data_IF_022946752043
#
_entry.id   IF_022946752043
#
_cell.length_a   1.000
_cell.length_b   1.000
_cell.length_c   1.000
_cell.angle_alpha   90.00
_cell.angle_beta   90.00
_cell.angle_gamma   90.00
#
_symmetry.space_group_name_H-M   'P 1'
#
loop_
_entity.id
_entity.type
_entity.pdbx_description
1 polymer ?
#
# COMPACT_ATOMS: atom_id res chain seq x y z
N UNK A 1 29.00 -33.82 -22.27
CA UNK A 1 29.32 -32.20 -22.32
C UNK A 1 28.41 -32.10 -22.76
N UNK A 2 27.10 -31.05 -22.07
CA UNK A 2 26.04 -30.14 -22.94
C UNK A 2 26.96 -28.59 -22.57
N UNK A 3 27.61 -27.83 -23.28
CA UNK A 3 27.94 -26.45 -22.63
C UNK A 3 26.60 -25.65 -22.35
N UNK A 4 26.40 -24.93 -21.09
CA UNK A 4 25.17 -23.75 -21.04
C UNK A 4 25.06 -22.86 -21.44
N UNK A 5 24.58 -22.44 -22.22
CA UNK A 5 24.74 -20.93 -22.71
C UNK A 5 23.40 -20.05 -21.74
N UNK A 6 24.58 -19.71 -21.04
CA UNK A 6 23.54 -18.57 -20.10
C UNK A 6 22.71 -17.14 -20.92
N UNK A 7 22.09 -16.98 -20.22
CA UNK A 7 20.87 -15.72 -21.04
C UNK A 7 21.62 -14.45 -20.95
N UNK A 8 21.98 -14.17 -22.11
CA UNK A 8 22.77 -12.36 -21.92
C UNK A 8 21.69 -11.16 -21.54
N UNK A 9 21.81 -10.34 -20.58
CA UNK A 9 21.33 -9.18 -20.46
C UNK A 9 21.62 -8.53 -21.68
N UNK A 10 20.64 -8.36 -22.57
CA UNK A 10 19.70 -7.27 -23.00
C UNK A 10 18.78 -6.71 -22.78
N UNK A 11 19.56 -5.50 -22.11
CA UNK A 11 18.52 -4.21 -21.94
C UNK A 11 18.18 -3.73 -22.51
N UNK A 12 16.30 -3.93 -22.81
CA UNK A 12 15.79 -3.77 -23.96
C UNK A 12 15.28 -1.84 -23.31
N UNK A 13 16.29 -1.07 -23.69
CA UNK A 13 15.57 0.06 -24.06
C UNK A 13 14.70 -0.07 -25.02
N UNK A 14 13.27 0.15 -24.19
CA UNK A 14 12.45 0.17 -25.35
C UNK A 14 12.59 1.80 -25.49
N UNK A 15 12.34 2.78 -26.74
CA UNK A 15 12.07 3.81 -26.98
C UNK A 15 10.83 4.92 -26.45
N UNK A 16 11.07 5.53 -25.50
CA UNK A 16 9.94 5.99 -25.22
C UNK A 16 8.98 6.93 -25.67
N UNK A 17 9.18 6.36 -26.73
CA UNK A 17 8.18 7.10 -27.72
C UNK A 17 6.53 6.63 -28.00
N UNK A 18 6.30 5.05 -27.46
CA UNK A 18 5.32 4.35 -27.33
C UNK A 18 4.47 4.86 -26.29
N UNK A 19 3.79 5.33 -26.04
CA UNK A 19 2.23 5.75 -25.67
C UNK A 19 2.06 3.69 -24.66
N UNK A 20 1.69 3.06 -25.67
CA UNK A 20 1.13 2.06 -25.10
C UNK A 20 2.20 1.14 -23.68
N UNK A 21 3.79 1.08 -24.50
CA UNK A 21 4.53 0.96 -23.48
C UNK A 21 5.09 1.99 -22.33
N UNK A 22 4.77 3.16 -22.15
CA UNK A 22 4.40 4.18 -21.16
C UNK A 22 3.16 3.72 -19.96
N UNK A 23 2.23 3.60 -20.86
CA UNK A 23 1.03 2.85 -20.14
C UNK A 23 1.70 1.20 -19.11
N UNK A 24 2.06 0.27 -19.72
CA UNK A 24 2.32 -1.09 -19.60
C UNK A 24 3.27 -0.48 -18.45
N UNK A 25 4.37 0.18 -18.43
CA UNK A 25 5.11 0.54 -17.71
C UNK A 25 4.82 1.14 -16.18
N UNK A 26 4.00 2.37 -16.21
CA UNK A 26 3.46 2.49 -15.10
C UNK A 26 2.57 1.20 -14.13
N UNK A 27 1.55 0.49 -14.84
CA UNK A 27 0.95 -0.55 -14.18
C UNK A 27 1.70 -1.24 -13.36
N UNK A 28 2.99 -1.69 -14.07
CA UNK A 28 3.73 -2.80 -13.47
C UNK A 28 4.53 -2.29 -12.81
N UNK A 29 4.83 -0.95 -12.48
CA UNK A 29 5.57 -0.12 -11.60
C UNK A 29 4.64 0.17 -10.49
N UNK A 30 3.46 0.66 -10.70
CA UNK A 30 2.07 0.43 -9.15
C UNK A 30 1.86 -0.93 -8.77
N UNK A 31 2.11 -1.75 -9.29
CA UNK A 31 1.40 -3.60 -9.51
C UNK A 31 2.60 -3.73 -8.50
N UNK A 32 3.86 -3.17 -8.61
CA UNK A 32 5.34 -3.38 -7.71
C UNK A 32 5.12 -3.07 -6.32
N UNK A 33 4.48 -1.86 -6.25
CA UNK A 33 4.97 -0.51 -5.15
C UNK A 33 3.21 -1.83 -3.96
N UNK A 34 2.47 -2.01 -4.82
CA UNK A 34 1.54 -2.71 -3.71
C UNK A 34 2.09 -4.16 -3.26
N UNK A 35 3.05 -4.95 -4.32
CA UNK A 35 3.12 -6.14 -4.10
C UNK A 35 4.48 -5.61 -3.09
N UNK A 36 4.76 -5.19 -3.15
CA UNK A 36 5.77 -4.79 -2.06
C UNK A 36 5.40 -4.15 -0.73
N UNK A 37 4.35 -3.37 -0.79
CA UNK A 37 3.83 -2.91 0.44
C UNK A 37 2.83 -3.95 1.19
N UNK A 38 1.89 -4.78 0.19
CA UNK A 38 1.22 -6.00 1.46
C UNK A 38 2.12 -6.91 1.83
N UNK A 39 3.78 -7.27 0.99
CA UNK A 39 4.43 -7.93 1.21
C UNK A 39 5.38 -7.48 2.59
N UNK A 40 5.77 -6.45 2.69
CA UNK A 40 6.26 -5.44 4.16
C UNK A 40 5.44 -5.97 5.32
N UNK A 41 3.72 -5.78 4.95
CA UNK A 41 2.76 -6.14 6.51
C UNK A 41 2.82 -7.67 6.13
N UNK A 42 2.70 -8.29 5.44
CA UNK A 42 2.70 -10.23 5.21
C UNK A 42 3.99 -10.27 6.83
N UNK A 43 5.23 -9.93 6.07
CA UNK A 43 6.64 -10.25 6.70
C UNK A 43 6.79 -9.86 8.37
N UNK A 44 6.03 -8.21 7.91
CA UNK A 44 5.96 -7.94 9.83
C UNK A 44 4.67 -8.75 10.59
N UNK A 45 4.12 -8.51 10.46
CA UNK A 45 2.98 -9.73 11.00
C UNK A 45 2.98 -10.86 11.27
N UNK A 46 3.58 -11.82 10.05
CA UNK A 46 4.08 -12.80 10.85
C UNK A 46 4.99 -13.11 11.88
N UNK A 47 6.25 -12.22 12.15
CA UNK A 47 7.15 -12.15 13.30
C UNK A 47 6.28 -11.60 14.18
N UNK A 48 5.48 -10.91 14.55
CA UNK A 48 4.44 -10.22 15.24
C UNK A 48 3.67 -11.44 15.62
N UNK A 49 2.94 -11.96 14.78
CA UNK A 49 2.28 -13.34 15.35
C UNK A 49 3.53 -14.06 15.92
N UNK A 50 4.29 -14.38 15.34
CA UNK A 50 5.00 -15.37 16.01
C UNK A 50 5.55 -15.16 17.48
N UNK A 51 5.53 -13.27 17.99
CA UNK A 51 5.72 -13.41 19.40
C UNK A 51 4.86 -13.27 20.17
N UNK A 52 3.38 -12.96 19.93
CA UNK A 52 2.42 -13.13 20.69
C UNK A 52 2.05 -14.31 20.96
N UNK A 53 2.20 -15.70 19.90
CA UNK A 53 2.64 -16.98 20.04
C UNK A 53 3.01 -17.77 22.18
N UNK A 54 3.31 -16.52 22.32
CA UNK A 54 4.39 -16.48 23.82
C UNK A 54 3.61 -15.85 24.88
N UNK A 55 2.40 -14.99 24.20
CA UNK A 55 1.91 -14.35 25.18
C UNK A 55 0.23 -15.14 25.29
N UNK A 56 -0.10 -15.78 26.74
CA UNK A 56 -1.52 -16.37 26.12
C UNK A 56 -2.36 -15.43 26.47
N UNK A 57 -2.61 -14.48 27.28
CA UNK A 57 -3.68 -13.63 27.48
C UNK A 57 -3.71 -13.07 26.03
N UNK A 58 -2.95 -13.04 24.98
CA UNK A 58 -3.17 -12.42 23.34
C UNK A 58 -4.02 -13.78 22.25
N UNK A 59 -4.48 -14.39 23.14
CA UNK A 59 -4.22 -15.83 21.79
C UNK A 59 -5.85 -15.36 20.97
N UNK A 60 -6.66 -14.74 21.36
CA UNK A 60 -7.91 -14.41 20.33
C UNK A 60 -7.69 -13.12 19.25
N UNK A 61 -6.72 -12.20 19.64
CA UNK A 61 -5.86 -10.87 19.15
C UNK A 61 -4.96 -11.59 18.18
N UNK A 62 -4.54 -12.41 18.34
CA UNK A 62 -3.44 -13.38 17.17
C UNK A 62 -4.14 -13.56 16.57
N UNK A 63 -5.19 -14.82 16.58
CA UNK A 63 -6.25 -15.16 15.71
C UNK A 63 -6.87 -14.40 14.28
N UNK A 64 -7.04 -13.10 15.41
CA UNK A 64 -7.63 -11.91 14.25
C UNK A 64 -6.70 -11.37 13.09
N UNK A 65 -5.16 -11.54 13.90
CA UNK A 65 -4.08 -10.91 13.15
C UNK A 65 -4.20 -11.85 12.01
N UNK A 66 -4.08 -13.26 12.42
CA UNK A 66 -3.76 -14.56 11.12
C UNK A 66 -4.83 -14.28 10.18
N UNK A 67 -6.18 -13.89 10.61
CA UNK A 67 -7.29 -13.99 9.39
C UNK A 67 -6.68 -12.64 8.33
N UNK A 68 -6.51 -11.41 9.33
CA UNK A 68 -5.62 -10.44 8.32
C UNK A 68 -4.88 -10.96 7.11
N UNK A 69 -3.57 -11.17 7.79
CA UNK A 69 -2.38 -11.50 7.02
C UNK A 69 -3.04 -13.09 6.01
N UNK A 70 -3.62 -14.13 6.68
CA UNK A 70 -4.40 -14.59 5.14
C UNK A 70 -4.85 -13.96 4.22
N UNK A 71 -5.75 -12.93 4.82
CA UNK A 71 -6.14 -12.43 3.19
C UNK A 71 -4.96 -11.10 2.57
N UNK A 72 -4.56 -11.01 3.59
CA UNK A 72 -3.10 -9.75 2.37
C UNK A 72 -2.29 -10.75 1.47
N UNK A 73 -2.17 -12.33 1.83
CA UNK A 73 -1.28 -13.13 1.20
C UNK A 73 -2.02 -13.64 0.24
N UNK A 74 -3.86 -13.63 0.27
CA UNK A 74 -4.58 -14.15 -0.97
C UNK A 74 -4.82 -12.50 -2.05
N UNK A 75 -4.86 -11.43 -1.38
CA UNK A 75 -4.56 -10.03 -2.48
C UNK A 75 -3.22 -10.56 -2.80
N UNK A 76 -2.35 -10.74 -2.19
CA UNK A 76 -0.81 -10.67 -2.95
C UNK A 76 -0.30 -11.65 -4.07
N UNK A 77 -1.21 -13.38 -3.89
CA UNK A 77 -1.29 -14.15 -4.88
C UNK A 77 -1.95 -13.82 -6.04
N UNK A 78 -3.47 -12.57 -5.48
CA UNK A 78 -3.84 -12.74 -6.74
C UNK A 78 -3.67 -11.25 -7.54
N UNK A 79 -2.73 -10.45 -6.82
CA UNK A 79 -2.22 -9.43 -7.69
C UNK A 79 -0.77 -10.12 -8.56
N UNK A 80 -0.26 -11.03 -8.10
CA UNK A 80 1.05 -11.86 -9.12
C UNK A 80 0.19 -12.30 -9.87
N UNK A 81 -0.93 -13.34 -10.22
CA UNK A 81 -1.58 -13.82 -11.11
C UNK A 81 -2.30 -12.39 -12.31
N UNK A 82 -2.00 -11.53 -11.94
CA UNK A 82 -3.05 -10.17 -12.89
C UNK A 82 -2.16 -9.71 -14.33
N UNK A 83 -2.81 -9.76 -15.18
CA UNK A 83 -2.32 -9.99 -16.04
C UNK A 83 -1.93 -8.54 -16.81
N UNK A 84 -1.04 -7.55 -16.31
CA UNK A 84 -0.74 -6.40 -16.15
C UNK A 84 -1.16 -5.78 -17.98
N UNK A 85 -0.47 -6.74 -18.57
CA UNK A 85 -0.73 -6.14 -20.38
C UNK A 85 -2.24 -6.38 -20.76
N UNK A 86 -3.68 -6.59 -20.47
CA UNK A 86 -4.51 -7.08 -20.28
C UNK A 86 -5.26 -5.75 -20.88
N UNK A 87 -6.40 -6.24 -21.97
CA UNK A 87 -7.07 -5.07 -21.83
C UNK A 87 -6.27 -3.37 -23.59
N UNK A 88 -4.86 -3.43 -22.86
CA UNK A 88 -4.32 -2.25 -23.96
C UNK A 88 -4.25 -3.54 -25.70
N UNK A 89 -5.11 -2.41 -26.21
CA UNK A 89 -4.81 -3.04 -27.60
C UNK A 89 -4.85 -1.99 -28.43
N UNK A 90 -5.33 -0.59 -28.01
CA UNK A 90 -5.36 0.76 -28.52
C UNK A 90 -4.98 1.91 -28.08
N UNK A 91 -3.76 2.86 -28.28
CA UNK A 91 -3.36 3.99 -27.77
C UNK A 91 -4.44 4.97 -27.26
N UNK A 92 -5.88 5.19 -28.16
CA UNK A 92 -6.55 5.94 -28.09
C UNK A 92 -7.33 5.90 -26.22
N UNK A 93 -7.29 7.58 -25.99
CA UNK A 93 -7.79 8.09 -24.81
C UNK A 93 -8.66 7.10 -24.02
N UNK A 94 -10.21 6.32 -24.67
CA UNK A 94 -11.05 5.85 -24.36
C UNK A 94 -10.54 4.50 -24.05
N UNK A 95 -9.02 3.29 -24.29
CA UNK A 95 -8.43 2.77 -23.75
C UNK A 95 -7.76 2.93 -22.20
N UNK A 96 -6.98 4.04 -22.34
CA UNK A 96 -7.04 4.65 -21.05
C UNK A 96 -7.42 4.34 -19.55
N UNK A 97 -8.45 4.78 -19.76
CA UNK A 97 -10.09 5.02 -18.27
C UNK A 97 -10.10 3.26 -18.00
N UNK A 98 -10.56 2.79 -19.21
CA UNK A 98 -10.96 1.54 -19.00
C UNK A 98 -10.01 0.17 -18.50
N UNK A 99 -8.79 0.38 -19.26
CA UNK A 99 -7.97 -0.61 -18.97
C UNK A 99 -7.14 -0.22 -17.49
N UNK A 100 -7.15 0.65 -16.79
CA UNK A 100 -6.95 0.90 -15.64
C UNK A 100 -8.40 0.48 -14.45
N UNK A 101 -9.07 0.92 -14.88
CA UNK A 101 -10.41 0.29 -13.93
C UNK A 101 -10.16 -0.49 -12.92
N UNK A 102 -9.27 -1.88 -13.52
CA UNK A 102 -9.21 -3.49 -13.00
C UNK A 102 -8.15 -3.19 -11.74
N UNK A 103 -7.09 -2.32 -11.74
CA UNK A 103 -6.26 -2.05 -11.28
C UNK A 103 -6.40 -1.43 -10.35
N UNK A 104 -7.26 -0.03 -10.54
CA UNK A 104 -7.50 0.78 -9.06
C UNK A 104 -8.59 0.55 -8.36
N UNK A 105 -9.35 -0.60 -9.26
CA UNK A 105 -10.66 -1.29 -7.78
C UNK A 105 -9.94 -2.47 -7.24
N UNK A 106 -8.53 -2.72 -7.73
CA UNK A 106 -8.21 -3.86 -6.90
C UNK A 106 -6.61 -3.13 -5.68
N UNK A 107 -6.75 -2.12 -6.30
CA UNK A 107 -5.91 -0.89 -5.48
C UNK A 107 -6.70 -0.62 -3.98
N UNK A 108 -7.60 -0.30 -4.77
CA UNK A 108 -9.15 0.33 -3.17
C UNK A 108 -9.18 -0.62 -2.80
N UNK A 109 -9.73 -2.04 -3.16
CA UNK A 109 -9.98 -3.02 -2.09
C UNK A 109 -8.55 -3.70 -1.27
N UNK A 110 -7.34 -3.04 -1.76
CA UNK A 110 -6.20 -3.26 -0.54
C UNK A 110 -6.25 -2.32 0.27
N UNK A 111 -6.51 -1.25 -0.07
CA UNK A 111 -6.70 0.14 0.44
C UNK A 111 -7.83 0.28 1.78
N UNK A 112 -8.72 -0.26 1.37
CA UNK A 112 -10.03 -0.48 2.13
C UNK A 112 -9.78 -1.72 3.51
N UNK A 113 -9.16 -2.49 3.01
CA UNK A 113 -8.96 -3.74 3.64
C UNK A 113 -7.71 -3.45 4.98
N UNK A 114 -6.55 -2.20 4.40
CA UNK A 114 -5.52 -1.78 5.04
C UNK A 114 -6.27 -1.03 5.94
N UNK A 115 -7.00 -0.41 5.84
CA UNK A 115 -7.72 0.93 6.17
C UNK A 115 -8.12 -0.33 8.12
N UNK A 116 -8.79 -0.72 7.65
CA UNK A 116 -9.33 -1.56 8.74
C UNK A 116 -7.87 -2.55 9.60
N UNK A 117 -7.69 -2.97 9.01
CA UNK A 117 -5.74 -3.81 9.61
C UNK A 117 -5.48 -2.43 10.52
N UNK A 118 -5.39 -1.27 10.05
CA UNK A 118 -4.51 -0.67 10.58
C UNK A 118 -5.32 0.60 12.12
N UNK A 119 -5.83 0.95 11.85
CA UNK A 119 -6.74 0.96 12.84
C UNK A 119 -7.20 0.47 14.04
N UNK A 120 -7.09 -1.35 13.63
CA UNK A 120 -7.35 -2.71 14.82
C UNK A 120 -5.81 -2.69 15.19
N UNK A 121 -4.53 -2.56 14.33
CA UNK A 121 -3.46 -2.92 14.74
C UNK A 121 -2.59 -1.70 15.54
N UNK A 122 -3.22 -0.35 15.09
CA UNK A 122 -2.31 1.11 15.98
C UNK A 122 -3.39 1.16 16.99
N UNK A 123 -4.33 1.04 17.02
CA UNK A 123 -5.07 1.70 18.21
C UNK A 123 -5.58 0.68 19.22
N UNK A 124 -7.08 -0.10 18.72
CA UNK A 124 -7.39 -1.05 20.02
C UNK A 124 -6.31 -2.40 20.67
N UNK A 125 -5.70 -2.71 19.72
CA UNK A 125 -4.76 -3.59 19.79
C UNK A 125 -3.90 -3.44 20.61
N UNK A 126 -3.07 -1.93 20.50
CA UNK A 126 -2.01 -1.31 21.34
C UNK A 126 -2.78 -1.00 22.58
N UNK A 127 -3.68 -0.99 23.29
CA UNK A 127 -4.50 -0.67 24.11
C UNK A 127 -4.63 -1.65 24.56
N UNK A 128 -4.88 -2.87 24.11
CA UNK A 128 -5.28 -4.10 24.72
C UNK A 128 -4.24 -4.99 25.46
N UNK A 129 -2.91 -5.14 24.34
CA UNK A 129 -1.69 -5.30 24.70
C UNK A 129 -1.33 -4.82 26.34
N UNK A 130 -1.47 -3.20 26.13
CA UNK A 130 -0.91 -2.61 27.40
C UNK A 130 -1.87 -3.21 28.79
N UNK A 131 -2.97 -3.33 28.35
CA UNK A 131 -4.11 -3.59 29.67
C UNK A 131 -3.96 -5.28 29.82
N UNK A 132 -3.50 -6.32 29.11
CA UNK A 132 -3.92 -7.54 29.72
C UNK A 132 -2.39 -7.97 29.86
N UNK A 133 -1.19 -7.34 29.23
CA UNK A 133 -0.11 -7.35 29.83
C UNK A 133 0.94 -6.82 30.71
N UNK A 134 0.22 -5.27 31.18
CA UNK A 134 0.57 -4.27 32.07
C UNK A 134 1.74 -3.74 31.80
N UNK A 135 2.36 -3.93 30.43
CA UNK A 135 3.58 -3.23 30.23
C UNK A 135 3.59 -3.10 28.50
N UNK A 136 4.47 -2.53 28.10
CA UNK A 136 4.51 -2.00 26.57
C UNK A 136 5.38 -2.68 25.58
N UNK A 137 6.12 -3.93 25.93
CA UNK A 137 7.19 -4.74 25.24
C UNK A 137 6.48 -5.11 24.11
N UNK A 138 5.54 -5.74 23.97
CA UNK A 138 5.00 -5.20 22.50
C UNK A 138 4.30 -4.69 21.52
N UNK A 139 3.89 -3.46 21.65
CA UNK A 139 3.47 -2.22 21.70
C UNK A 139 4.44 -2.09 20.55
N UNK A 140 3.62 -1.63 19.07
CA UNK A 140 4.54 -0.40 18.55
C UNK A 140 5.10 0.47 18.84
N UNK A 141 6.21 1.14 18.29
CA UNK A 141 6.86 2.82 18.44
C UNK A 141 5.57 3.71 17.66
N UNK A 142 5.62 4.98 18.08
CA UNK A 142 4.63 5.81 17.48
C UNK A 142 5.30 6.31 16.46
N UNK A 143 6.49 6.03 16.04
CA UNK A 143 7.58 5.94 14.91
C UNK A 143 6.60 5.14 13.55
N UNK A 144 6.76 4.13 14.45
CA UNK A 144 6.10 3.00 13.42
C UNK A 144 4.51 2.97 13.01
N UNK A 145 4.17 3.48 14.17
CA UNK A 145 2.50 4.41 13.71
C UNK A 145 2.12 5.08 12.64
N UNK A 146 3.46 6.72 13.12
CA UNK A 146 2.99 7.47 12.30
C UNK A 146 3.51 6.68 10.99
N UNK A 147 4.32 5.76 10.64
CA UNK A 147 5.09 5.54 9.55
C UNK A 147 3.85 4.55 8.40
N UNK A 148 2.92 4.01 9.42
CA UNK A 148 1.82 3.29 8.73
C UNK A 148 0.70 4.25 8.12
N UNK A 149 0.75 5.33 8.97
CA UNK A 149 -0.82 6.42 8.69
C UNK A 149 -0.28 6.69 7.06
N UNK A 150 1.23 7.20 7.51
CA UNK A 150 2.01 8.39 6.21
C UNK A 150 2.25 7.51 4.87
N UNK A 151 2.39 6.68 4.92
CA UNK A 151 2.28 5.62 3.67
C UNK A 151 1.01 5.00 3.34
N UNK A 152 -0.06 4.66 4.43
CA UNK A 152 -1.30 4.70 3.81
C UNK A 152 -1.80 5.91 2.88
N UNK A 153 -1.84 6.97 3.72
CA UNK A 153 -1.85 8.40 3.02
C UNK A 153 -1.84 8.44 1.70
N UNK A 154 -0.15 8.16 1.73
CA UNK A 154 0.24 8.55 -0.04
C UNK A 154 0.03 7.29 -1.02
N UNK A 155 -0.65 5.95 -0.13
CA UNK A 155 -1.20 4.91 -1.06
C UNK A 155 -2.47 4.96 -1.66
N UNK A 156 -3.11 6.19 -0.54
CA UNK A 156 -4.83 6.23 -1.10
C UNK A 156 -4.39 7.11 -2.09
N UNK A 157 -3.75 8.65 -1.84
CA UNK A 157 -3.76 9.68 -2.52
C UNK A 157 -3.02 9.69 -4.44
N UNK A 158 -2.36 8.41 -4.19
CA UNK A 158 -1.91 7.99 -5.61
C UNK A 158 -2.91 7.17 -6.14
N UNK A 159 -4.17 6.11 -5.79
CA UNK A 159 -5.34 5.76 -6.03
C UNK A 159 -6.33 6.84 -6.44
N UNK A 160 -6.41 7.98 -5.41
CA UNK A 160 -7.30 9.15 -5.81
C UNK A 160 -6.68 9.50 -7.11
N UNK A 161 -5.19 9.59 -7.40
CA UNK A 161 -4.38 10.21 -8.29
C UNK A 161 -5.08 9.87 -9.63
N UNK A 162 -4.23 8.44 -9.59
CA UNK A 162 -4.84 7.46 -10.95
C UNK A 162 -6.21 7.33 -11.29
N UNK A 163 -7.71 7.52 -10.14
CA UNK A 163 -8.87 7.46 -10.73
C UNK A 163 -9.13 8.60 -11.37
N UNK A 164 -8.76 10.40 -10.48
CA UNK A 164 -9.60 11.47 -11.11
C UNK A 164 -8.54 12.14 -11.54
N UNK A 165 -7.21 11.82 -12.17
CA UNK A 165 -6.34 12.31 -13.31
C UNK A 165 -6.94 11.45 -14.73
N UNK A 166 -7.56 10.51 -14.92
CA UNK A 166 -8.04 10.19 -15.68
C UNK A 166 -9.34 9.96 -16.41
N UNK A 167 -10.12 11.23 -15.27
CA UNK A 167 -11.70 11.31 -15.09
C UNK A 167 -12.91 10.62 -15.19
N UNK A 168 -12.03 9.30 -14.70
CA UNK A 168 -13.01 7.89 -14.04
C UNK A 168 -14.07 8.50 -12.60
N UNK A 169 -15.66 9.02 -13.15
CA UNK A 169 -16.32 9.34 -12.04
C UNK A 169 -17.31 8.14 -12.09
N UNK A 170 -16.50 7.23 -11.18
CA UNK A 170 -17.16 5.44 -10.46
C UNK A 170 -17.28 5.82 -9.06
N UNK A 171 -18.62 6.05 -8.78
CA UNK A 171 -18.60 6.05 -7.14
C UNK A 171 -18.42 4.80 -6.97
N UNK A 172 -18.23 3.73 -7.32
CA UNK A 172 -17.71 1.99 -6.48
C UNK A 172 -16.05 2.41 -6.54
N UNK A 173 -15.47 3.18 -7.08
CA UNK A 173 -14.01 3.61 -7.13
C UNK A 173 -13.59 4.85 -6.32
N UNK A 174 -15.39 5.53 -5.37
CA UNK A 174 -14.64 5.93 -4.00
C UNK A 174 -14.14 5.52 -3.00
N UNK A 175 -13.04 6.29 -2.28
CA UNK A 175 -11.99 5.80 -1.65
C UNK A 175 -12.54 5.95 0.05
N UNK A 176 -12.85 5.60 0.98
CA UNK A 176 -13.77 5.94 2.01
C UNK A 176 -13.46 6.92 2.86
N UNK A 177 -11.60 6.88 3.45
CA UNK A 177 -11.24 8.23 3.81
C UNK A 177 -11.56 9.66 3.10
N UNK A 178 -11.17 9.33 1.95
CA UNK A 178 -11.23 10.45 0.84
C UNK A 178 -12.38 11.09 0.94
N UNK A 179 -13.80 10.46 1.18
CA UNK A 179 -15.16 11.28 1.12
C UNK A 179 -15.66 11.51 2.35
N UNK A 180 -14.82 10.91 3.63
CA UNK A 180 -14.82 11.27 4.53
C UNK A 180 -14.41 12.47 4.68
N UNK A 181 -12.91 12.78 4.26
CA UNK A 181 -12.58 14.10 4.56
C UNK A 181 -13.27 15.31 3.76
N UNK A 182 -13.58 15.03 2.42
CA UNK A 182 -14.23 15.82 1.41
C UNK A 182 -15.62 16.37 2.34
N UNK A 183 -16.64 15.32 2.82
CA UNK A 183 -17.83 15.68 3.62
C UNK A 183 -17.29 16.58 4.78
N UNK A 184 -16.34 15.81 5.35
CA UNK A 184 -16.45 16.89 7.24
C UNK A 184 -15.73 18.60 6.50
N UNK A 185 -15.34 18.34 5.29
CA UNK A 185 -15.00 20.09 4.87
C UNK A 185 -15.71 20.80 4.26
N UNK A 186 -16.78 20.08 3.69
CA UNK A 186 -18.22 21.00 3.88
C UNK A 186 -18.64 20.89 4.71
N UNK A 187 -18.72 19.96 5.61
CA UNK A 187 -19.61 20.41 6.70
C UNK A 187 -18.81 21.47 8.12
N UNK A 188 -17.81 21.70 7.73
CA UNK A 188 -16.85 22.89 8.50
C UNK A 188 -16.70 24.23 7.87
N UNK A 189 -17.13 24.50 6.56
CA UNK A 189 -16.73 25.24 5.43
C UNK A 189 -15.56 25.68 5.39
N UNK A 190 -14.32 24.39 5.46
CA UNK A 190 -13.38 24.73 4.87
C UNK A 190 -13.11 25.22 3.08
N UNK A 191 -12.09 26.11 3.30
CA UNK A 191 -11.65 26.09 1.84
C UNK A 191 -10.72 25.01 1.49
N UNK A 192 -11.27 24.72 0.07
CA UNK A 192 -10.48 23.50 -0.31
C UNK A 192 -9.17 23.80 -1.07
N UNK A 193 -9.19 25.02 -1.60
CA UNK A 193 -8.12 25.17 -2.40
C UNK A 193 -6.86 26.11 -1.45
N UNK A 194 -7.28 26.19 -0.32
CA UNK A 194 -5.99 26.87 1.12
C UNK A 194 -5.42 25.49 1.86
N UNK A 195 -6.88 24.25 1.40
CA UNK A 195 -5.97 23.11 2.62
C UNK A 195 -5.04 22.48 2.64
N UNK A 196 -4.27 22.53 3.77
CA UNK A 196 -3.08 21.02 3.68
C UNK A 196 -3.40 19.67 3.86
N UNK A 197 -4.45 19.63 4.14
CA UNK A 197 -4.70 17.72 4.33
C UNK A 197 -4.60 17.21 2.82
N UNK A 198 -3.99 16.51 2.53
CA UNK A 198 -3.81 15.76 1.30
C UNK A 198 -4.52 15.56 0.65
N UNK A 199 -6.11 15.02 1.33
CA UNK A 199 -6.85 14.36 0.36
C UNK A 199 -7.65 15.37 0.35
N UNK A 200 -7.57 16.41 0.35
CA UNK A 200 -8.72 18.05 -0.05
C UNK A 200 -7.88 18.34 -1.55
N UNK A 201 -6.49 18.17 -1.35
CA UNK A 201 -6.08 18.69 -2.74
C UNK A 201 -6.51 18.08 -4.01
N UNK A 202 -6.91 18.83 -5.00
CA UNK A 202 -7.30 18.63 -6.22
C UNK A 202 -6.28 17.82 -7.02
N UNK A 203 -6.65 16.93 -7.92
CA UNK A 203 -6.52 16.15 -8.71
C UNK A 203 -6.72 17.08 -10.29
N UNK A 204 -5.26 17.39 -11.03
CA UNK A 204 -5.17 17.60 -12.15
C UNK A 204 -5.72 16.62 -12.91
N UNK A 205 -6.61 16.54 -14.38
CA UNK A 205 -6.38 15.37 -15.83
C UNK A 205 -5.88 15.92 -16.48
N UNK A 206 -5.03 14.25 -16.35
CA UNK A 206 -3.70 14.73 -17.79
C UNK A 206 -4.19 14.75 -19.52
N UNK A 207 -3.35 14.90 -19.72
CA UNK A 207 -3.76 15.30 -21.14
C UNK A 207 -3.52 14.23 -21.98
N UNK A 208 -2.60 13.66 -22.06
CA UNK A 208 -2.46 11.88 -22.37
C UNK A 208 -1.36 11.21 -22.00
N UNK A 209 -1.30 9.83 -22.58
CA UNK A 209 -0.39 8.63 -22.11
C UNK A 209 1.03 8.92 -21.48
N UNK A 210 1.48 9.88 -22.48
CA UNK A 210 2.74 10.85 -21.87
C UNK A 210 2.88 11.03 -20.87
N UNK A 211 1.88 11.90 -20.73
CA UNK A 211 2.46 12.72 -18.96
C UNK A 211 1.69 11.93 -18.28
N UNK A 212 0.98 10.86 -18.33
CA UNK A 212 0.56 10.00 -17.44
C UNK A 212 1.45 9.25 -16.99
N UNK A 213 2.12 8.11 -18.13
CA UNK A 213 3.21 7.60 -17.95
C UNK A 213 4.37 8.45 -16.55
N UNK A 214 5.22 9.77 -16.76
CA UNK A 214 5.61 10.12 -16.55
C UNK A 214 5.48 10.66 -15.07
N UNK A 215 4.63 10.66 -14.99
CA UNK A 215 3.28 11.38 -13.18
C UNK A 215 3.55 10.03 -12.45
N UNK A 216 2.92 8.69 -13.12
CA UNK A 216 3.02 7.50 -12.53
C UNK A 216 4.47 7.12 -12.33
N UNK A 217 5.43 7.24 -12.83
CA UNK A 217 7.03 7.24 -12.02
C UNK A 217 7.42 7.75 -11.03
N UNK A 218 6.92 9.48 -11.12
CA UNK A 218 7.08 10.01 -10.25
C UNK A 218 6.58 9.65 -8.91
N UNK A 219 5.48 8.98 -8.65
CA UNK A 219 4.39 8.63 -7.90
C UNK A 219 4.80 7.44 -7.50
N UNK A 220 6.12 6.73 -7.66
CA UNK A 220 6.64 5.56 -8.18
C UNK A 220 7.80 5.56 -7.27
N UNK A 221 8.09 6.62 -7.46
CA UNK A 221 9.52 7.34 -6.41
C UNK A 221 9.22 7.28 -4.96
N UNK A 222 7.81 8.15 -5.06
CA UNK A 222 7.22 9.20 -3.76
C UNK A 222 7.17 7.27 -2.89
N UNK A 223 6.47 6.38 -3.40
CA UNK A 223 5.77 5.28 -2.65
C UNK A 223 6.87 4.38 -2.37
N UNK A 224 7.78 4.76 -3.61
CA UNK A 224 9.00 3.61 -2.97
C UNK A 224 9.64 4.16 -1.84
N UNK A 225 9.87 5.38 -1.44
CA UNK A 225 10.65 6.15 -0.49
C UNK A 225 9.89 5.89 1.13
N UNK A 226 8.51 6.02 0.69
CA UNK A 226 7.51 5.59 1.89
C UNK A 226 7.85 4.06 2.57
N UNK A 227 7.67 3.22 1.49
CA UNK A 227 7.66 1.79 1.99
C UNK A 227 9.10 2.06 2.27
N UNK A 228 10.63 2.33 2.03
CA UNK A 228 11.66 1.91 2.70
C UNK A 228 11.76 2.42 3.89
N UNK A 229 11.18 3.58 3.99
CA UNK A 229 10.87 4.32 5.87
C UNK A 229 10.05 3.41 6.52
N UNK A 230 9.15 2.59 5.88
CA UNK A 230 8.02 1.72 6.57
C UNK A 230 8.71 0.64 7.16
N UNK A 231 9.92 -0.09 6.19
CA UNK A 231 10.55 -1.18 6.47
C UNK A 231 11.45 -0.75 7.24
N UNK A 232 12.33 0.32 7.95
CA UNK A 232 13.46 0.44 8.72
C UNK A 232 12.51 0.53 10.06
N UNK A 233 11.11 1.45 10.08
CA UNK A 233 10.41 1.09 11.28
C UNK A 233 9.72 0.11 11.72
N UNK A 234 9.83 -0.92 10.69
CA UNK A 234 9.22 -2.03 10.66
C UNK A 234 10.32 -3.00 11.32
N UNK A 235 11.65 -2.93 10.99
CA UNK A 235 12.50 -3.92 11.31
C UNK A 235 13.25 -3.05 12.94
N UNK A 236 13.36 -1.90 13.14
CA UNK A 236 13.55 -1.61 14.76
C UNK A 236 12.12 -2.23 15.72
N UNK A 237 11.49 -1.83 15.39
CA UNK A 237 10.30 -2.67 16.04
C UNK A 237 10.05 -3.97 16.43
N UNK A 238 10.24 -4.64 15.24
CA UNK A 238 11.33 -6.50 15.50
C UNK A 238 11.93 -6.56 16.44
N UNK A 239 13.46 -5.72 16.33
CA UNK A 239 14.33 -5.51 16.89
C UNK A 239 14.32 -5.57 17.88
N UNK A 240 13.62 -4.45 18.65
CA UNK A 240 13.02 -4.55 19.75
C UNK A 240 12.13 -5.52 20.54
N UNK A 241 11.11 -6.20 20.17
CA UNK A 241 10.57 -7.42 20.15
C UNK A 241 11.72 -8.44 20.70
N UNK A 242 12.35 -8.79 19.47
CA UNK A 242 13.44 -9.77 20.40
C UNK A 242 14.08 -9.81 20.89
N UNK A 243 14.63 -8.45 21.23
CA UNK A 243 15.63 -8.30 22.71
C UNK A 243 14.81 -8.23 23.49
N UNK A 244 13.71 -8.19 24.02
CA UNK A 244 12.77 -8.15 25.44
C UNK A 244 12.19 -9.29 25.01
N UNK A 245 12.01 -10.31 24.43
CA UNK A 245 11.80 -11.93 24.68
C UNK A 245 13.23 -12.41 24.55
N UNK A 246 14.06 -12.27 24.26
CA UNK A 246 15.54 -12.85 24.53
C UNK A 246 15.64 -12.87 25.97
N UNK A 247 15.90 -11.46 26.74
CA UNK A 247 16.08 -11.10 28.05
C UNK A 247 15.43 -11.97 28.86
N UNK A 248 13.62 -12.13 28.53
CA UNK A 248 12.64 -13.24 29.47
C UNK A 248 12.98 -14.27 29.52
N UNK A 249 14.12 -15.02 28.41
CA UNK A 249 14.37 -16.35 28.53
C UNK A 249 15.63 -16.57 29.41
N UNK A 250 16.45 -15.65 29.82
CA UNK A 250 17.99 -14.93 30.27
C UNK A 250 17.05 -15.19 31.92
N UNK A 251 16.29 -14.66 31.99
CA UNK A 251 15.88 -14.50 33.60
C UNK A 251 15.16 -15.89 34.04
#
# INVERSE_FOLDING_TARGET
MKTRQEPTMESILVPMNDPVAAIVLARQDIYRMFTRYISNYVHFLNKFIGHMRRVGSLRFERMTLIKFVKKLRFLHESLSNFNVSSGIQDPSDGNLKTANVPLASFCLKCLELLDVLNFYLTQPLQKEIISKTLNSDLTLSEDCITGIEDTYNHFVKYTQWMIESLGIDDPLLHIEVVQFARKCAVEDNVNVEESSDLFLQEVETVENAEEYGNLSMEWTNVLGSKLDTLQVYYDDVMMHWQEEFDRKKSR
#
